data_IF_228166874402
#
_entry.id   IF_228166874402
#
_cell.length_a   1.000
_cell.length_b   1.000
_cell.length_c   1.000
_cell.angle_alpha   90.00
_cell.angle_beta   90.00
_cell.angle_gamma   90.00
#
_symmetry.space_group_name_H-M   'P 1'
#
loop_
_entity.id
_entity.type
_entity.pdbx_description
1 polymer ?
#
# COMPACT_ATOMS: atom_id res chain seq x y z
N UNK A 1 12.87 20.84 12.91
CA UNK A 1 12.37 21.07 10.99
C UNK A 1 11.40 21.98 10.73
N UNK A 2 11.38 22.34 10.25
CA UNK A 2 10.17 23.63 9.76
C UNK A 2 9.40 22.85 8.69
N UNK A 3 8.70 22.21 8.54
CA UNK A 3 7.70 21.20 7.38
C UNK A 3 6.88 21.76 7.07
N UNK A 4 6.91 22.48 5.83
CA UNK A 4 5.99 23.14 4.64
C UNK A 4 5.15 22.80 4.56
N UNK A 5 5.48 21.15 3.93
CA UNK A 5 3.93 20.15 3.40
C UNK A 5 4.65 19.32 3.19
N UNK A 6 3.79 18.12 2.90
CA UNK A 6 4.30 16.54 2.65
C UNK A 6 3.17 16.20 1.02
N UNK A 7 3.21 15.64 -0.07
CA UNK A 7 2.74 15.04 -0.78
C UNK A 7 3.04 13.63 -0.20
N UNK A 8 1.85 12.98 -0.75
CA UNK A 8 1.71 11.30 -0.96
C UNK A 8 0.88 11.05 -2.23
N UNK A 9 1.71 10.02 -2.88
CA UNK A 9 0.59 9.37 -4.20
C UNK A 9 0.18 8.33 -3.70
N UNK A 10 -0.65 7.70 -3.74
CA UNK A 10 -1.57 6.50 -2.95
C UNK A 10 -0.98 6.09 -1.56
N UNK A 11 -0.99 6.11 -0.84
CA UNK A 11 -0.31 6.23 0.27
C UNK A 11 -0.67 4.63 0.95
N UNK A 12 0.00 3.61 0.99
CA UNK A 12 -0.42 2.16 1.63
C UNK A 12 -0.79 2.41 2.87
N UNK A 13 -2.00 3.20 3.48
CA UNK A 13 -2.29 3.61 4.81
C UNK A 13 -3.17 2.84 5.74
N UNK A 14 -3.11 1.89 5.37
CA UNK A 14 -3.52 0.35 5.82
C UNK A 14 -3.35 -0.86 5.03
N UNK A 15 -2.01 -1.31 6.27
CA UNK A 15 -1.11 -3.09 5.48
C UNK A 15 -1.94 -3.92 5.23
N UNK A 16 -2.74 -3.71 6.35
CA UNK A 16 -3.55 -5.57 6.52
C UNK A 16 -4.70 -5.15 4.51
N UNK A 17 -5.21 -3.90 4.75
CA UNK A 17 -6.47 -3.83 3.77
C UNK A 17 -5.68 -3.78 2.54
N UNK A 18 -4.86 -3.24 2.16
CA UNK A 18 -3.94 -3.44 0.69
C UNK A 18 -3.56 -5.09 1.17
N UNK A 19 -2.85 -5.79 1.50
CA UNK A 19 -2.63 -7.70 1.54
C UNK A 19 -3.47 -7.96 1.57
N UNK A 20 -4.83 -7.61 1.76
CA UNK A 20 -5.86 -8.51 1.91
C UNK A 20 -7.41 -8.31 0.42
N UNK A 21 -7.00 -7.17 0.15
CA UNK A 21 -8.11 -6.76 -0.81
C UNK A 21 -7.35 -6.12 -2.20
N UNK A 22 -6.47 -6.05 -2.39
CA UNK A 22 -5.41 -5.32 -3.41
C UNK A 22 -5.98 -6.47 -4.54
N UNK A 23 -6.30 -5.97 -5.88
CA UNK A 23 -6.89 -6.98 -6.91
C UNK A 23 -5.43 -6.84 -7.47
N UNK A 24 -4.22 -6.43 -7.37
CA UNK A 24 -2.91 -6.78 -8.12
C UNK A 24 -2.47 -7.66 -6.76
N UNK A 25 -2.55 -7.81 -5.92
CA UNK A 25 -1.94 -8.91 -5.19
C UNK A 25 -2.28 -10.13 -5.00
N UNK A 26 -4.23 -10.26 -4.87
CA UNK A 26 -5.03 -11.16 -4.79
C UNK A 26 -5.21 -12.00 -5.66
N UNK A 27 -5.26 -11.15 -7.06
CA UNK A 27 -5.10 -11.71 -8.55
C UNK A 27 -6.63 -11.73 -9.26
N UNK A 28 -6.08 -12.04 -10.27
CA UNK A 28 -7.39 -12.23 -11.41
C UNK A 28 -8.50 -13.17 -11.27
N UNK A 29 -8.05 -14.69 -10.60
CA UNK A 29 -8.90 -15.48 -10.15
C UNK A 29 -8.40 -15.40 -8.35
N UNK A 30 -9.19 -14.70 -7.82
CA UNK A 30 -8.56 -14.67 -6.24
C UNK A 30 -8.01 -16.13 -5.34
N UNK A 31 -7.37 -16.48 -5.11
CA UNK A 31 -6.92 -17.96 -4.72
C UNK A 31 -6.18 -19.11 -5.73
N UNK A 32 -6.61 -18.78 -7.22
CA UNK A 32 -6.68 -19.44 -8.22
C UNK A 32 -5.21 -19.07 -9.22
N UNK A 33 -5.51 -17.84 -9.46
CA UNK A 33 -4.69 -17.08 -10.41
C UNK A 33 -4.58 -15.68 -9.83
N UNK A 34 -2.96 -15.38 -9.16
CA UNK A 34 -2.41 -14.71 -8.88
C UNK A 34 -2.50 -13.20 -9.48
N UNK A 35 -2.15 -11.91 -8.74
CA UNK A 35 -1.91 -10.89 -10.00
C UNK A 35 -0.55 -10.44 -10.18
N UNK A 36 -0.08 -9.27 -10.44
CA UNK A 36 0.60 -8.93 -10.97
C UNK A 36 1.83 -8.64 -9.87
N UNK A 37 1.63 -8.17 -9.04
CA UNK A 37 1.94 -7.84 -7.88
C UNK A 37 2.02 -8.95 -6.60
N UNK A 38 1.35 -9.75 -6.75
CA UNK A 38 1.74 -10.65 -5.16
C UNK A 38 2.79 -10.66 -4.71
N UNK A 39 4.29 -10.73 -5.49
CA UNK A 39 5.20 -10.28 -4.77
C UNK A 39 5.74 -9.49 -3.46
N UNK A 40 4.91 -8.22 -3.79
CA UNK A 40 4.53 -7.29 -2.51
C UNK A 40 4.65 -8.08 -1.20
N UNK A 41 4.18 -9.15 -1.18
CA UNK A 41 3.76 -9.69 0.04
C UNK A 41 5.02 -10.18 0.56
N UNK A 42 6.08 -10.69 -0.23
CA UNK A 42 6.82 -11.22 0.31
C UNK A 42 7.76 -10.09 0.53
N UNK A 43 8.11 -8.99 0.27
CA UNK A 43 8.72 -7.35 0.25
C UNK A 43 8.00 -7.08 1.97
N UNK A 44 7.05 -7.39 2.52
CA UNK A 44 6.51 -7.00 3.38
C UNK A 44 6.98 -8.43 4.41
N UNK A 45 6.94 -9.27 4.22
CA UNK A 45 8.02 -10.28 5.06
C UNK A 45 8.92 -10.08 5.63
N UNK A 46 9.77 -10.42 4.52
CA UNK A 46 11.47 -9.12 4.51
C UNK A 46 11.21 -7.91 5.23
N UNK A 47 10.58 -6.99 5.26
CA UNK A 47 10.59 -5.67 6.30
C UNK A 47 10.24 -6.24 7.94
N UNK A 48 8.88 -7.48 7.84
CA UNK A 48 9.10 -7.69 9.32
C UNK A 48 10.25 -8.06 9.94
N UNK A 49 10.86 -9.25 9.17
CA UNK A 49 12.12 -10.06 9.74
C UNK A 49 13.05 -8.88 10.23
N UNK A 50 13.43 -8.05 9.11
CA UNK A 50 14.63 -7.10 9.05
C UNK A 50 14.42 -5.91 10.42
N UNK A 51 13.08 -6.04 10.49
CA UNK A 51 12.29 -4.72 11.77
C UNK A 51 12.25 -5.26 13.14
N UNK A 52 11.96 -6.31 13.08
CA UNK A 52 11.58 -7.65 14.10
C UNK A 52 12.06 -8.99 13.79
N UNK A 53 13.25 -9.17 14.43
CA UNK A 53 14.15 -10.61 14.40
C UNK A 53 13.21 -11.71 14.69
N UNK A 54 12.43 -11.10 15.74
CA UNK A 54 11.55 -12.24 17.18
C UNK A 54 10.57 -12.91 16.49
N UNK A 55 9.97 -12.48 15.23
CA UNK A 55 9.14 -12.82 13.94
C UNK A 55 9.69 -13.66 13.02
N UNK A 56 10.87 -13.98 12.96
CA UNK A 56 11.18 -14.93 12.11
C UNK A 56 11.06 -16.50 11.72
N UNK A 57 10.50 -16.93 13.31
CA UNK A 57 10.34 -18.17 13.64
C UNK A 57 8.36 -18.10 13.09
N UNK A 58 7.67 -17.29 13.34
CA UNK A 58 6.61 -17.23 12.89
C UNK A 58 6.54 -17.16 11.60
N UNK A 59 7.23 -16.05 10.65
CA UNK A 59 6.97 -16.18 9.30
C UNK A 59 7.69 -17.29 8.52
N UNK A 60 8.71 -18.18 9.29
CA UNK A 60 9.51 -19.25 8.27
C UNK A 60 7.41 -20.22 8.67
N UNK A 61 7.43 -20.77 9.61
CA UNK A 61 6.38 -21.51 10.16
C UNK A 61 5.04 -21.43 9.37
N UNK A 62 5.09 -20.22 8.45
CA UNK A 62 3.86 -19.55 7.61
C UNK A 62 4.27 -19.90 6.16
N UNK A 63 5.77 -19.90 6.32
CA UNK A 63 5.80 -20.09 4.78
C UNK A 63 6.27 -21.38 3.97
N UNK A 64 6.02 -21.80 2.97
CA UNK A 64 6.63 -23.17 2.40
C UNK A 64 7.63 -22.93 1.60
N UNK A 65 7.84 -23.78 0.99
CA UNK A 65 9.93 -24.07 0.40
C UNK A 65 9.94 -23.05 -0.58
N UNK A 66 8.61 -22.83 -1.09
CA UNK A 66 8.37 -21.47 -2.33
C UNK A 66 7.94 -20.27 -1.42
N UNK A 67 7.45 -20.25 -0.97
CA UNK A 67 7.57 -18.89 -0.30
C UNK A 67 9.07 -18.38 0.62
N UNK A 68 9.39 -19.05 1.14
CA UNK A 68 11.37 -19.36 1.51
C UNK A 68 11.93 -19.13 0.24
N UNK A 69 11.92 -19.74 -1.13
CA UNK A 69 12.77 -19.26 -1.98
C UNK A 69 12.37 -17.76 -2.34
N UNK A 70 10.73 -17.52 -2.33
CA UNK A 70 10.25 -16.25 -2.83
C UNK A 70 11.08 -14.88 -1.74
N UNK A 71 11.34 -14.84 -0.63
CA UNK A 71 11.97 -14.31 0.34
C UNK A 71 13.27 -14.01 0.46
N UNK A 72 13.77 -14.99 -0.28
CA UNK A 72 15.36 -14.85 -0.15
C UNK A 72 15.51 -14.58 -1.89
N UNK A 73 14.80 -14.76 -2.79
CA UNK A 73 14.99 -13.75 -4.23
C UNK A 73 14.75 -12.50 -4.03
N UNK A 74 13.26 -12.11 -3.59
CA UNK A 74 13.19 -10.65 -3.40
C UNK A 74 13.62 -9.59 -2.42
N UNK A 75 14.50 -10.42 -1.20
CA UNK A 75 16.05 -9.87 -0.58
C UNK A 75 16.54 -9.10 -1.16
N UNK A 76 16.71 -9.40 -2.86
CA UNK A 76 18.16 -9.14 -3.61
C UNK A 76 17.29 -8.71 -4.97
N UNK A 77 16.01 -8.13 -5.47
CA UNK A 77 15.73 -7.95 -6.49
C UNK A 77 15.35 -6.20 -6.23
N UNK A 78 14.67 -5.72 -7.44
CA UNK A 78 13.60 -4.53 -7.33
C UNK A 78 12.26 -5.10 -8.22
N UNK A 79 11.65 -3.73 -7.85
CA UNK A 79 9.92 -4.37 -8.43
C UNK A 79 10.02 -4.94 -9.41
N UNK A 80 10.02 -4.49 -10.53
CA UNK A 80 10.10 -5.32 -12.05
C UNK A 80 10.88 -6.27 -12.13
N UNK A 81 11.52 -6.74 -11.36
CA UNK A 81 12.06 -8.49 -11.64
C UNK A 81 10.94 -8.45 -10.47
N UNK A 82 10.64 -8.45 -9.72
CA UNK A 82 9.72 -9.39 -8.66
C UNK A 82 8.78 -9.61 -9.08
N UNK A 83 8.03 -8.91 -9.93
CA UNK A 83 6.76 -9.27 -10.70
C UNK A 83 7.06 -9.89 -11.90
N UNK A 84 7.89 -10.23 -12.56
CA UNK A 84 8.21 -11.09 -13.18
C UNK A 84 8.40 -12.89 -12.59
N UNK A 85 9.05 -13.19 -11.20
CA UNK A 85 9.33 -14.25 -10.73
C UNK A 85 7.89 -14.27 -9.91
N UNK A 86 6.81 -13.45 -9.60
CA UNK A 86 6.17 -13.86 -8.52
C UNK A 86 4.13 -13.70 -9.29
N UNK A 87 4.42 -13.03 -10.35
CA UNK A 87 3.30 -12.75 -11.32
C UNK A 87 2.45 -13.89 -11.40
N UNK A 88 0.98 -13.97 -11.49
CA UNK A 88 -0.13 -14.93 -11.44
C UNK A 88 0.33 -15.98 -10.25
N UNK A 89 0.81 -16.15 -9.57
CA UNK A 89 1.11 -16.74 -8.55
C UNK A 89 -0.04 -16.50 -7.26
N UNK A 90 -0.82 -17.27 -6.79
CA UNK A 90 -1.76 -17.15 -5.82
C UNK A 90 -0.53 -16.65 -4.77
N UNK A 91 -1.27 -15.91 -3.82
CA UNK A 91 -0.76 -15.82 -2.49
C UNK A 91 -0.25 -17.51 -1.42
N UNK A 92 -1.38 -17.60 -1.76
CA UNK A 92 -1.35 -19.63 -0.92
C UNK A 92 -0.10 -20.25 -1.71
N UNK A 93 0.43 -19.84 -2.44
CA UNK A 93 1.40 -20.80 -3.27
C UNK A 93 2.25 -20.64 -2.58
N UNK A 94 2.60 -19.69 -1.44
CA UNK A 94 3.82 -19.46 -0.98
C UNK A 94 3.83 -19.79 0.49
N UNK A 95 2.26 -20.05 0.82
CA UNK A 95 2.40 -20.40 2.44
C UNK A 95 2.21 -21.45 2.84
N UNK A 96 2.55 -22.31 3.89
CA UNK A 96 2.37 -23.69 4.40
C UNK A 96 0.85 -23.82 4.73
N UNK A 97 1.06 -25.20 4.50
CA UNK A 97 -0.84 -25.45 3.65
C UNK A 97 -1.86 -24.58 3.14
N UNK A 98 -1.42 -23.69 2.02
CA UNK A 98 -1.99 -22.86 1.23
C UNK A 98 -2.92 -21.90 2.22
N UNK A 99 -2.68 -21.73 3.51
CA UNK A 99 -3.22 -20.87 3.90
C UNK A 99 -3.38 -19.47 3.80
N UNK A 100 -4.19 -18.54 3.61
CA UNK A 100 -4.50 -16.91 2.87
C UNK A 100 -3.76 -16.29 3.64
N UNK A 101 -3.39 -15.41 3.60
CA UNK A 101 -2.71 -13.84 4.18
C UNK A 101 -3.63 -13.82 5.35
N UNK A 102 -4.79 -13.45 5.84
CA UNK A 102 -5.58 -12.98 6.47
C UNK A 102 -5.55 -14.17 7.53
N UNK A 103 -5.74 -15.64 7.63
CA UNK A 103 -5.28 -16.77 8.16
C UNK A 103 -3.84 -17.08 9.22
N UNK A 104 -2.73 -16.27 8.16
CA UNK A 104 -1.81 -16.15 8.60
C UNK A 104 -1.52 -15.42 10.03
N UNK A 105 -2.02 -14.02 8.98
CA UNK A 105 -2.02 -12.69 10.28
C UNK A 105 -2.83 -12.81 11.43
N UNK A 106 -4.11 -13.52 11.32
CA UNK A 106 -5.39 -14.04 12.58
C UNK A 106 -4.50 -14.96 13.38
N UNK A 107 -3.33 -15.60 12.73
CA UNK A 107 -3.07 -16.54 13.56
C UNK A 107 -2.10 -16.51 14.71
N UNK A 108 -1.17 -15.01 14.37
CA UNK A 108 -0.81 -14.47 15.58
C UNK A 108 -0.61 -13.10 16.14
N UNK A 109 -1.10 -12.75 17.05
CA UNK A 109 -1.14 -11.65 18.03
C UNK A 109 -0.12 -10.62 17.48
N UNK A 110 1.10 -11.24 17.75
CA UNK A 110 2.46 -10.72 17.79
C UNK A 110 2.49 -10.00 15.98
N UNK A 111 2.61 -10.74 15.25
CA UNK A 111 2.26 -10.36 13.75
C UNK A 111 0.88 -9.16 13.23
N UNK A 112 -0.13 -9.69 13.90
CA UNK A 112 -1.09 -8.74 13.68
C UNK A 112 -1.04 -7.42 14.14
N UNK A 113 -0.82 -7.25 15.34
CA UNK A 113 -0.48 -6.25 16.39
C UNK A 113 1.10 -5.13 14.85
N UNK A 114 2.26 -5.67 14.84
CA UNK A 114 3.01 -5.26 13.57
C UNK A 114 2.55 -4.91 12.65
N UNK A 115 1.53 -5.38 11.89
CA UNK A 115 0.81 -4.85 10.82
C UNK A 115 -0.28 -4.23 10.85
N UNK A 116 -0.75 -3.73 12.06
CA UNK A 116 -2.23 -2.55 12.74
C UNK A 116 -0.74 -1.81 12.88
N UNK A 117 0.33 -1.45 13.67
CA UNK A 117 1.40 -0.28 13.80
C UNK A 117 1.43 0.21 12.54
N UNK A 118 1.15 -0.66 11.62
CA UNK A 118 1.52 0.47 10.04
C UNK A 118 0.26 1.38 9.88
N UNK A 119 -0.78 0.96 10.42
CA UNK A 119 -1.94 1.97 9.73
C UNK A 119 -1.70 3.45 10.36
N UNK A 120 -1.36 4.20 9.64
CA UNK A 120 -1.21 5.77 9.52
C UNK A 120 -1.76 6.32 9.61
N UNK A 121 -3.02 6.16 9.17
CA UNK A 121 -4.45 6.97 9.38
C UNK A 121 -4.49 7.38 10.99
N UNK A 122 -4.08 6.95 12.01
CA UNK A 122 -4.41 6.89 13.46
C UNK A 122 -3.27 8.35 14.10
N UNK A 123 -2.24 8.52 12.92
CA UNK A 123 -1.39 9.49 13.44
C UNK A 123 -1.84 11.05 12.63
N UNK A 124 -1.72 12.17 13.84
CA UNK A 124 -1.99 13.15 12.52
C UNK A 124 -0.88 14.26 12.15
N UNK A 125 -0.82 14.57 10.81
CA UNK A 125 0.36 14.65 10.27
C UNK A 125 0.64 16.68 10.63
N UNK A 126 1.62 16.90 10.56
CA UNK A 126 1.83 17.95 11.53
C UNK A 126 2.07 19.54 10.78
N UNK A 127 2.12 18.94 9.30
CA UNK A 127 2.24 19.90 7.87
C UNK A 127 0.69 19.40 7.32
N UNK A 128 -0.03 20.63 6.30
CA UNK A 128 -0.56 20.00 5.02
C UNK A 128 0.11 19.15 4.39
N UNK A 129 -0.72 18.05 3.83
CA UNK A 129 -0.83 17.37 3.25
C UNK A 129 -1.46 17.00 2.08
N UNK A 130 -0.95 16.81 0.77
CA UNK A 130 -1.61 17.11 -0.28
C UNK A 130 -1.43 15.00 -0.65
N UNK A 131 -2.67 14.55 -0.58
CA UNK A 131 -2.94 12.99 -0.77
C UNK A 131 -3.20 12.94 -2.95
N UNK A 132 -2.56 11.98 -3.14
CA UNK A 132 -3.27 11.89 -4.87
C UNK A 132 -3.20 10.17 -4.59
N UNK A 133 -4.74 10.23 -5.39
CA UNK A 133 -5.58 8.74 -5.87
C UNK A 133 -6.14 8.28 -6.67
N UNK A 134 -5.92 7.33 -7.65
CA UNK A 134 -7.01 6.86 -8.33
C UNK A 134 -7.67 5.85 -8.32
N UNK A 135 -8.86 6.92 -8.49
CA UNK A 135 -9.94 5.92 -8.31
C UNK A 135 -9.94 4.25 -8.84
N UNK A 136 -9.44 3.89 -9.80
CA UNK A 136 -9.02 2.52 -10.37
C UNK A 136 -8.08 2.42 -10.35
N UNK A 137 -6.95 2.66 -8.94
CA UNK A 137 -5.79 1.83 -8.94
C UNK A 137 -6.47 0.36 -8.14
N UNK A 138 -5.14 -0.64 -8.64
CA UNK A 138 -5.60 -1.71 -8.44
C UNK A 138 -4.44 -2.14 -7.34
N UNK A 139 -3.84 -1.60 -6.76
CA UNK A 139 -2.64 -1.88 -5.86
C UNK A 139 -3.08 -1.51 -4.85
N UNK A 140 -3.18 0.07 -4.84
CA UNK A 140 -3.32 0.94 -3.57
C UNK A 140 -4.22 1.76 -3.28
N UNK A 141 -5.29 0.97 -3.59
CA UNK A 141 -6.88 1.15 -3.76
C UNK A 141 -7.55 2.17 -3.08
N UNK A 142 -8.55 3.32 -4.10
CA UNK A 142 -9.01 4.22 -3.33
C UNK A 142 -9.36 4.72 -2.30
N UNK A 143 -10.55 3.61 -1.43
CA UNK A 143 -11.12 3.07 -0.70
C UNK A 143 -10.20 3.09 0.56
N UNK A 144 -8.90 2.97 0.67
CA UNK A 144 -7.71 3.17 1.66
C UNK A 144 -7.58 4.18 1.72
N UNK A 145 -7.06 5.11 0.68
CA UNK A 145 -6.76 6.24 0.94
C UNK A 145 -7.24 7.50 1.13
N UNK A 146 -8.85 6.80 0.42
CA UNK A 146 -10.00 7.80 0.75
C UNK A 146 -10.37 8.21 2.47
N UNK A 147 -9.97 6.50 3.25
CA UNK A 147 -9.86 6.51 4.72
C UNK A 147 -8.88 7.62 5.48
N UNK A 148 -7.73 7.40 4.62
CA UNK A 148 -6.75 8.37 5.24
C UNK A 148 -6.94 9.42 5.19
N UNK A 149 -7.62 10.19 4.40
CA UNK A 149 -7.75 11.93 4.31
C UNK A 149 -8.73 11.81 5.31
N UNK A 150 -9.85 11.04 5.27
CA UNK A 150 -11.20 11.21 6.21
C UNK A 150 -10.72 11.38 7.56
N UNK A 151 -9.47 10.00 8.17
CA UNK A 151 -9.18 10.20 9.35
C UNK A 151 -8.25 11.46 9.81
N UNK A 152 -7.18 11.74 8.87
CA UNK A 152 -6.77 12.97 9.02
C UNK A 152 -7.27 14.06 9.58
N UNK A 153 -8.27 14.20 8.65
CA UNK A 153 -9.47 15.51 8.38
C UNK A 153 -10.11 15.53 9.74
N UNK A 154 -10.71 14.36 10.35
CA UNK A 154 -11.13 13.93 11.60
C UNK A 154 -10.40 14.75 13.13
N UNK A 155 -9.26 14.47 12.72
CA UNK A 155 -7.94 14.92 13.28
C UNK A 155 -7.80 16.69 13.55
N UNK A 156 -7.97 17.20 12.55
CA UNK A 156 -7.73 18.40 11.91
C UNK A 156 -6.78 18.85 11.52
N UNK A 157 -5.99 17.76 10.71
CA UNK A 157 -5.20 18.15 9.82
C UNK A 157 -5.75 18.83 8.44
N UNK A 158 -4.84 19.58 8.08
CA UNK A 158 -4.64 20.43 6.41
C UNK A 158 -4.88 19.29 5.67
N UNK A 159 -5.44 19.03 5.02
CA UNK A 159 -5.47 17.41 3.70
C UNK A 159 -6.24 18.21 2.81
N UNK A 160 -5.49 17.95 1.66
CA UNK A 160 -6.12 17.99 0.33
C UNK A 160 -5.89 16.31 -0.32
N UNK A 161 -7.20 16.17 -0.95
CA UNK A 161 -6.78 14.86 -1.22
C UNK A 161 -7.46 15.16 -2.73
N UNK A 162 -6.67 15.03 -3.75
CA UNK A 162 -6.66 15.02 -5.36
C UNK A 162 -7.45 13.49 -5.56
N UNK A 163 -8.27 13.53 -6.61
CA UNK A 163 -8.62 12.22 -6.72
C UNK A 163 -8.70 12.30 -8.30
N UNK A 164 -8.07 11.24 -8.99
CA UNK A 164 -7.65 11.00 -10.29
C UNK A 164 -8.85 10.24 -10.91
N UNK A 165 -10.12 11.08 -10.95
CA UNK A 165 -11.48 10.25 -11.11
C UNK A 165 -11.77 9.84 -12.36
N UNK A 166 -10.69 10.70 -13.61
CA UNK A 166 -10.78 10.03 -14.96
C UNK A 166 -10.61 8.96 -14.97
N UNK A 167 -9.28 8.31 -14.67
CA UNK A 167 -8.94 6.91 -14.50
C UNK A 167 -9.62 5.62 -15.31
N UNK A 168 -9.65 5.27 -16.20
CA UNK A 168 -10.65 4.62 -16.41
C UNK A 168 -10.28 2.66 -15.48
N UNK A 169 -11.09 1.53 -15.85
CA UNK A 169 -11.24 0.33 -14.92
C UNK A 169 -10.61 -0.57 -15.83
N UNK A 170 -9.19 -0.61 -16.01
CA UNK A 170 -8.48 -0.91 -17.68
C UNK A 170 -7.36 -2.13 -16.26
N UNK A 171 -7.49 -3.34 -17.33
CA UNK A 171 -6.60 -4.32 -17.22
C UNK A 171 -6.07 -4.74 -15.15
N UNK A 172 -7.49 -5.14 -14.48
CA UNK A 172 -7.35 -5.09 -13.39
C UNK A 172 -6.33 -6.46 -12.84
N UNK A 173 -6.03 -6.14 -11.49
CA UNK A 173 -4.74 -7.36 -11.47
C UNK A 173 -3.20 -6.67 -12.04
N UNK A 174 -3.24 -5.79 -12.74
CA UNK A 174 -1.94 -5.65 -13.39
C UNK A 174 -0.90 -4.97 -12.92
N UNK A 175 -1.30 -4.02 -11.58
CA UNK A 175 -0.80 -2.57 -11.87
C UNK A 175 -0.36 -1.30 -12.47
N UNK A 176 -1.64 -1.75 -13.65
CA UNK A 176 -1.34 -0.75 -14.50
C UNK A 176 -2.35 0.44 -14.15
N UNK A 177 -3.38 0.92 -13.08
CA UNK A 177 -4.04 1.53 -13.09
C UNK A 177 -3.45 2.46 -11.94
N UNK A 178 -2.47 1.90 -11.33
CA UNK A 178 -1.81 2.51 -10.16
C UNK A 178 -0.72 3.12 -11.06
N UNK A 179 -0.28 2.51 -11.86
CA UNK A 179 1.04 3.43 -12.77
C UNK A 179 0.55 4.45 -13.58
N UNK A 180 -0.63 4.57 -14.22
CA UNK A 180 -1.14 5.68 -14.67
C UNK A 180 -1.33 6.46 -13.87
N UNK A 181 -1.81 6.46 -12.62
CA UNK A 181 -2.13 7.67 -11.43
C UNK A 181 -0.69 8.32 -11.55
N UNK A 182 0.70 7.78 -11.66
CA UNK A 182 1.37 8.67 -11.16
C UNK A 182 2.46 10.14 -12.12
N UNK A 183 2.36 10.32 -13.32
CA UNK A 183 2.21 11.28 -14.00
C UNK A 183 1.85 12.47 -13.71
N UNK A 184 0.46 12.31 -13.95
CA UNK A 184 -0.25 13.86 -14.17
C UNK A 184 -0.16 14.19 -12.18
N UNK A 185 -0.39 12.93 -11.25
CA UNK A 185 0.36 13.33 -9.67
C UNK A 185 1.09 14.14 -9.32
N UNK A 186 2.42 13.47 -9.87
CA UNK A 186 3.39 14.20 -9.86
C UNK A 186 3.73 15.54 -10.21
N UNK A 187 3.42 15.67 -11.06
CA UNK A 187 3.23 16.97 -11.71
C UNK A 187 2.50 18.11 -10.70
N UNK A 188 0.83 17.51 -10.67
CA UNK A 188 0.03 18.61 -9.30
C UNK A 188 0.62 18.80 -7.91
N UNK A 189 1.82 17.77 -7.67
CA UNK A 189 2.60 17.46 -6.84
C UNK A 189 3.57 18.52 -6.62
N UNK A 190 4.05 18.57 -7.54
CA UNK A 190 5.21 20.14 -7.71
C UNK A 190 5.04 21.17 -8.06
N UNK A 191 3.91 21.46 -8.77
CA UNK A 191 2.99 22.49 -8.28
C UNK A 191 2.82 23.16 -6.83
N UNK A 192 2.05 21.98 -6.22
CA UNK A 192 1.32 22.27 -5.28
C UNK A 192 2.42 22.37 -3.89
N UNK A 193 3.47 21.49 -4.28
CA UNK A 193 4.96 21.72 -3.51
C UNK A 193 5.61 23.21 -3.13
N UNK A 194 5.84 23.71 -4.69
CA UNK A 194 6.35 24.81 -4.79
C UNK A 194 5.78 25.67 -4.31
N UNK A 195 4.45 25.81 -4.05
CA UNK A 195 3.82 26.72 -3.16
C UNK A 195 3.18 26.57 -1.73
N UNK A 196 3.56 25.69 -0.94
CA UNK A 196 4.32 25.47 0.10
C UNK A 196 5.46 26.34 0.83
N UNK A 197 6.33 25.83 0.01
CA UNK A 197 7.81 26.62 -0.35
C UNK A 197 7.62 28.00 -0.28
N UNK A 198 6.96 28.47 -1.23
CA UNK A 198 6.88 30.29 -1.74
C UNK A 198 5.68 30.51 -0.08
N UNK A 199 5.35 30.05 0.45
CA UNK A 199 4.53 30.56 1.81
C UNK A 199 3.18 30.47 1.29
N UNK A 200 2.69 29.99 0.61
CA UNK A 200 1.17 30.21 0.01
C UNK A 200 0.16 29.24 0.76
N UNK A 201 -0.57 29.59 1.52
CA UNK A 201 -1.24 28.36 2.51
C UNK A 201 -2.14 27.72 1.69
N UNK A 202 -1.94 26.49 1.93
CA UNK A 202 -2.41 25.36 2.01
C UNK A 202 -3.82 24.92 1.43
N UNK A 203 -4.79 24.86 0.70
CA UNK A 203 -6.01 24.25 0.61
C UNK A 203 -6.42 23.26 1.59
N UNK A 204 -7.52 22.76 1.65
CA UNK A 204 -8.04 22.23 1.96
C UNK A 204 -9.14 21.58 1.60
N UNK A 205 -9.80 20.29 1.49
CA UNK A 205 -11.01 19.61 1.20
C UNK A 205 -11.91 18.73 2.45
N UNK A 206 -11.53 19.11 3.03
CA UNK A 206 -12.02 18.25 4.40
C UNK A 206 -13.43 18.41 4.77
N UNK A 207 -13.92 19.62 4.32
CA UNK A 207 -15.29 19.88 4.63
C UNK A 207 -16.02 18.99 3.47
N UNK A 208 -15.61 18.49 2.56
CA UNK A 208 -16.64 17.58 1.58
C UNK A 208 -16.30 15.70 2.03
N UNK A 209 -15.50 15.83 2.93
CA UNK A 209 -15.38 14.45 3.34
C UNK A 209 -16.34 14.30 4.63
N UNK A 210 -16.75 12.90 3.75
CA UNK A 210 -17.57 12.63 5.46
C UNK A 210 -17.01 12.25 6.54
#
# INVERSE_FOLDING_TARGET
MDLRGTYAGAPPADLRKVMLTAPAINGFVPGVIGGFATGLLGYVLNGIVANHPETAPIIDAATNPAGKQMMAELANTCIGEAVLRTMLRPATWYTAGGRTPAQIIDSSPELSAIIDEQRIGRRKPVAPVLIAAGTNDDVLTYPQVHQLAVDWCAQGATVQLDKTAWLPPLFPSTAIGHLLAYLPATFAAHDWLTQRLAGTPAPSNCAALP
#
